data_IF_995238868407
#
_entry.id   IF_995238868407
#
_cell.length_a   1.000
_cell.length_b   1.000
_cell.length_c   1.000
_cell.angle_alpha   90.00
_cell.angle_beta   90.00
_cell.angle_gamma   90.00
#
_symmetry.space_group_name_H-M   'P 1'
#
loop_
_entity.id
_entity.type
_entity.pdbx_description
1 polymer ?
#
# COMPACT_ATOMS: atom_id res chain seq x y z
N UNK A 1 -25.69 -48.08 13.67
CA UNK A 1 -26.46 -46.94 13.33
C UNK A 1 -25.28 -45.40 13.12
N UNK A 2 -25.19 -45.04 12.05
CA UNK A 2 -24.53 -43.67 11.65
C UNK A 2 -24.91 -42.69 12.05
N UNK A 3 -24.28 -41.48 12.87
CA UNK A 3 -25.02 -40.48 12.64
C UNK A 3 -23.32 -38.91 12.59
N UNK A 4 -23.10 -38.74 11.43
CA UNK A 4 -22.35 -37.59 11.13
C UNK A 4 -22.87 -36.30 11.98
N UNK A 5 -22.18 -35.59 12.72
CA UNK A 5 -22.07 -34.39 13.17
C UNK A 5 -21.30 -33.35 11.80
N UNK A 6 -22.21 -33.14 11.27
CA UNK A 6 -21.02 -31.59 10.63
C UNK A 6 -21.11 -30.60 11.36
N UNK A 7 -19.57 -30.26 10.87
CA UNK A 7 -18.99 -29.20 11.61
C UNK A 7 -18.96 -28.19 10.37
N UNK A 8 -19.82 -27.26 10.32
CA UNK A 8 -20.56 -26.23 9.89
C UNK A 8 -19.29 -25.17 9.59
N UNK A 9 -17.86 -24.88 8.73
CA UNK A 9 -17.58 -24.01 8.32
C UNK A 9 -17.88 -22.77 8.22
N UNK A 10 -17.49 -22.21 8.70
CA UNK A 10 -17.83 -20.71 8.29
C UNK A 10 -16.95 -20.03 6.85
N UNK A 11 -17.53 -20.03 5.88
CA UNK A 11 -16.80 -19.69 4.86
C UNK A 11 -16.08 -17.89 5.30
N UNK A 12 -15.59 -17.62 5.28
CA UNK A 12 -14.84 -16.34 5.04
C UNK A 12 -14.98 -15.94 3.95
N UNK A 13 -15.90 -15.05 3.30
CA UNK A 13 -16.25 -14.48 1.72
C UNK A 13 -15.32 -13.27 2.19
N UNK A 14 -14.50 -13.50 0.77
CA UNK A 14 -13.45 -11.75 0.52
C UNK A 14 -14.51 -11.44 0.10
N UNK A 15 -14.53 -10.51 0.78
CA UNK A 15 -15.30 -9.08 0.88
C UNK A 15 -14.42 -8.14 0.16
N UNK A 16 -14.30 -7.42 -0.70
CA UNK A 16 -13.52 -6.33 -1.23
C UNK A 16 -12.78 -5.68 -0.36
N UNK A 17 -11.49 -5.11 0.24
CA UNK A 17 -10.94 -4.49 1.33
C UNK A 17 -11.65 -3.34 1.56
N UNK A 18 -12.35 -3.06 2.93
CA UNK A 18 -12.88 -2.33 3.64
C UNK A 18 -11.81 -1.00 3.03
N UNK A 19 -12.56 0.61 2.84
CA UNK A 19 -12.15 2.06 2.77
C UNK A 19 -10.64 1.61 3.64
N UNK A 20 -9.70 1.69 3.23
CA UNK A 20 -8.55 2.34 3.85
C UNK A 20 -8.63 3.52 4.02
N UNK A 21 -8.65 3.81 5.25
CA UNK A 21 -8.62 5.28 5.64
C UNK A 21 -7.11 6.09 4.88
N UNK A 22 -7.56 7.12 4.59
CA UNK A 22 -5.97 7.87 3.69
C UNK A 22 -5.85 9.29 4.41
N UNK A 23 -4.60 9.52 5.31
CA UNK A 23 -4.42 10.83 5.59
C UNK A 23 -4.23 11.83 4.43
N UNK A 24 -4.81 12.75 4.51
CA UNK A 24 -4.50 13.44 3.27
C UNK A 24 -3.29 14.95 3.88
N UNK A 25 -2.50 14.97 3.08
CA UNK A 25 -0.98 15.54 3.52
C UNK A 25 -1.24 16.58 2.36
N UNK A 26 -1.10 18.16 2.73
CA UNK A 26 -0.98 18.72 1.22
C UNK A 26 -2.67 19.43 0.45
N UNK A 27 -1.78 20.38 -0.28
CA UNK A 27 -3.37 20.91 -1.17
C UNK A 27 -3.62 19.59 -2.02
N UNK A 28 -4.92 19.48 -1.84
CA UNK A 28 -5.77 18.34 -2.88
C UNK A 28 -6.19 18.99 -3.95
N UNK A 29 -5.86 18.15 -5.07
CA UNK A 29 -6.25 18.65 -6.64
C UNK A 29 -7.63 17.72 -7.15
N UNK A 30 -8.81 18.36 -7.38
CA UNK A 30 -9.60 17.58 -7.56
C UNK A 30 -9.76 17.83 -9.74
N UNK A 31 -9.58 16.50 -10.05
CA UNK A 31 -9.58 16.62 -11.91
C UNK A 31 -10.56 15.84 -12.34
N UNK A 32 -11.64 16.65 -13.18
CA UNK A 32 -12.10 16.16 -13.78
C UNK A 32 -11.90 15.87 -15.26
N UNK A 33 -11.98 14.41 -15.48
CA UNK A 33 -11.59 14.11 -16.73
C UNK A 33 -12.89 13.58 -17.91
N UNK A 34 -12.95 14.05 -19.03
CA UNK A 34 -14.55 13.29 -19.50
C UNK A 34 -13.86 13.50 -20.82
N UNK A 35 -14.16 12.94 -21.78
CA UNK A 35 -14.72 12.77 -23.11
C UNK A 35 -15.90 13.63 -23.58
N UNK A 36 -16.00 14.72 -24.64
CA UNK A 36 -16.30 15.58 -24.98
C UNK A 36 -17.55 15.16 -26.04
N UNK A 37 -16.85 14.83 -27.22
CA UNK A 37 -17.17 14.13 -28.19
C UNK A 37 -17.59 15.43 -28.90
N UNK A 38 -16.78 16.00 -29.22
CA UNK A 38 -16.96 17.70 -30.03
C UNK A 38 -17.65 18.36 -28.93
N UNK A 39 -16.22 20.01 -29.07
CA UNK A 39 -16.51 21.10 -28.20
C UNK A 39 -18.05 22.12 -28.82
N UNK A 40 -18.58 22.27 -27.91
CA UNK A 40 -19.60 23.27 -28.32
C UNK A 40 -20.09 24.44 -27.53
N UNK A 41 -20.77 25.45 -27.67
CA UNK A 41 -20.74 26.55 -26.80
C UNK A 41 -22.01 25.92 -25.59
N UNK A 42 -22.99 25.34 -25.84
CA UNK A 42 -24.16 24.73 -24.76
C UNK A 42 -22.95 24.06 -23.98
N UNK A 43 -22.29 23.16 -24.34
CA UNK A 43 -21.73 22.28 -23.49
C UNK A 43 -20.62 22.79 -22.99
N UNK A 44 -20.08 24.19 -23.16
CA UNK A 44 -19.05 24.61 -22.22
C UNK A 44 -19.51 25.35 -21.02
N UNK A 45 -20.54 25.99 -21.25
CA UNK A 45 -21.35 26.54 -20.14
C UNK A 45 -22.26 25.67 -19.55
N UNK A 46 -22.75 24.67 -19.91
CA UNK A 46 -23.02 23.11 -18.88
C UNK A 46 -21.55 23.33 -18.04
N UNK A 47 -20.88 22.85 -18.55
CA UNK A 47 -19.10 22.61 -17.96
C UNK A 47 -18.99 23.64 -16.99
N UNK A 48 -19.01 24.47 -17.38
CA UNK A 48 -18.78 25.56 -16.35
C UNK A 48 -19.51 26.10 -14.97
N UNK A 49 -20.70 25.58 -15.12
CA UNK A 49 -21.62 25.30 -13.99
C UNK A 49 -21.05 24.27 -13.19
N UNK A 50 -20.75 23.26 -13.90
CA UNK A 50 -20.45 21.69 -13.12
C UNK A 50 -18.86 22.08 -12.54
N UNK A 51 -18.16 22.75 -13.29
CA UNK A 51 -17.08 22.47 -12.80
C UNK A 51 -17.24 23.94 -11.31
N UNK A 52 -17.53 24.88 -11.51
CA UNK A 52 -17.97 25.28 -10.61
C UNK A 52 -18.61 24.86 -8.87
N UNK A 53 -19.34 24.02 -9.40
CA UNK A 53 -20.54 23.31 -8.26
C UNK A 53 -19.44 22.48 -7.54
N UNK A 54 -18.22 21.56 -8.08
CA UNK A 54 -17.67 20.44 -7.78
C UNK A 54 -16.72 21.24 -7.31
N UNK A 55 -16.05 22.11 -7.19
CA UNK A 55 -14.97 22.86 -7.26
C UNK A 55 -14.05 22.13 -7.76
N UNK A 56 -13.47 21.65 -8.93
CA UNK A 56 -12.89 21.03 -9.70
C UNK A 56 -11.44 21.78 -10.35
N UNK A 57 -10.12 21.86 -9.97
CA UNK A 57 -8.77 22.35 -10.40
C UNK A 57 -8.51 22.53 -11.73
N UNK A 58 -8.71 20.92 -12.20
CA UNK A 58 -8.33 20.82 -13.21
C UNK A 58 -9.19 19.78 -14.08
N UNK A 59 -9.40 20.42 -15.39
CA UNK A 59 -10.03 20.14 -16.42
C UNK A 59 -9.49 19.04 -17.32
N UNK A 60 -9.70 17.62 -18.05
CA UNK A 60 -9.18 17.21 -19.11
C UNK A 60 -10.26 16.40 -19.99
N UNK A 61 -10.20 17.10 -21.24
CA UNK A 61 -11.16 16.54 -22.71
C UNK A 61 -10.31 16.28 -23.30
N UNK A 62 -11.29 14.89 -23.72
CA UNK A 62 -11.21 13.99 -25.16
C UNK A 62 -12.14 14.21 -25.95
N UNK A 63 -11.68 13.80 -27.27
CA UNK A 63 -12.23 13.68 -28.95
C UNK A 63 -13.33 15.56 -28.53
N UNK A 64 -12.51 16.00 -28.52
CA UNK A 64 -13.04 17.38 -28.49
C UNK A 64 -13.50 17.63 -29.98
N UNK A 65 -12.33 16.95 -31.09
CA UNK A 65 -13.06 17.14 -32.80
C UNK A 65 -12.58 18.53 -33.38
N UNK A 66 -11.51 18.93 -32.38
CA UNK A 66 -11.04 20.42 -32.74
C UNK A 66 -9.83 20.01 -33.68
N UNK A 67 -9.88 20.20 -34.93
CA UNK A 67 -9.15 19.90 -36.09
C UNK A 67 -7.68 21.12 -36.09
N UNK A 68 -8.13 22.37 -35.89
CA UNK A 68 -7.24 23.45 -36.11
C UNK A 68 -7.28 24.26 -34.81
N UNK A 69 -6.21 24.78 -33.58
CA UNK A 69 -6.28 25.97 -33.19
C UNK A 69 -6.83 27.18 -32.88
N UNK A 70 -7.26 27.57 -34.52
CA UNK A 70 -7.36 28.58 -34.56
C UNK A 70 -9.10 28.69 -34.08
N UNK A 71 -10.05 27.34 -34.29
CA UNK A 71 -10.99 27.32 -33.75
C UNK A 71 -11.52 27.01 -32.57
N UNK A 72 -10.65 27.38 -32.02
CA UNK A 72 -11.03 27.27 -30.11
C UNK A 72 -11.99 28.42 -29.74
N UNK A 73 -11.48 30.03 -29.52
CA UNK A 73 -11.75 30.78 -29.49
C UNK A 73 -13.06 31.06 -29.95
N UNK A 74 -13.44 30.30 -31.36
CA UNK A 74 -15.44 30.50 -31.62
C UNK A 74 -16.34 29.71 -31.54
N UNK A 75 -15.60 28.01 -30.41
CA UNK A 75 -16.73 27.59 -30.57
C UNK A 75 -16.95 27.70 -28.75
N UNK A 76 -16.13 28.32 -27.76
CA UNK A 76 -17.07 28.23 -26.41
C UNK A 76 -15.74 28.58 -25.58
N UNK A 77 -15.63 29.34 -25.19
CA UNK A 77 -14.54 29.28 -23.80
C UNK A 77 -15.22 29.02 -22.61
N UNK A 78 -14.56 28.19 -21.79
CA UNK A 78 -15.19 28.11 -20.34
C UNK A 78 -14.13 29.48 -19.45
N UNK A 79 -14.52 29.77 -19.34
CA UNK A 79 -14.17 31.12 -18.13
C UNK A 79 -13.54 30.44 -16.90
N UNK A 80 -12.04 31.14 -16.55
CA UNK A 80 -11.61 30.38 -15.33
C UNK A 80 -10.35 29.17 -15.73
N UNK A 81 -10.77 28.75 -17.35
CA UNK A 81 -9.69 27.69 -17.43
C UNK A 81 -9.11 27.75 -18.28
N UNK A 82 -7.83 28.26 -18.29
CA UNK A 82 -6.84 28.32 -19.10
C UNK A 82 -6.26 27.44 -19.94
N UNK A 83 -6.74 27.25 -21.58
CA UNK A 83 -6.01 25.68 -22.10
C UNK A 83 -4.26 25.73 -22.37
N UNK A 84 -3.62 25.56 -20.95
CA UNK A 84 -2.19 25.62 -20.96
C UNK A 84 -1.89 24.11 -21.09
N UNK A 85 -0.65 23.38 -21.82
CA UNK A 85 -0.05 22.08 -21.56
C UNK A 85 0.10 21.78 -19.95
N UNK A 86 -0.34 20.30 -19.59
CA UNK A 86 -0.36 20.09 -18.32
C UNK A 86 0.59 20.71 -17.35
N UNK A 87 0.30 20.86 -15.83
CA UNK A 87 0.77 20.43 -15.20
C UNK A 87 0.14 19.37 -14.04
N UNK A 88 0.75 18.43 -14.11
CA UNK A 88 -0.25 17.22 -13.32
C UNK A 88 0.13 17.67 -11.64
N UNK A 89 -0.83 17.86 -10.85
CA UNK A 89 -0.03 17.98 -9.39
C UNK A 89 -0.80 16.50 -8.72
N UNK A 90 0.46 15.94 -8.00
CA UNK A 90 0.39 14.55 -7.32
C UNK A 90 0.49 14.94 -5.41
N UNK A 91 -0.47 14.53 -5.10
CA UNK A 91 -0.72 14.83 -3.58
C UNK A 91 -0.09 13.82 -3.18
N UNK A 92 0.60 13.31 -2.22
CA UNK A 92 1.13 12.06 -0.96
C UNK A 92 0.34 11.97 -0.56
N UNK A 93 -0.18 10.57 -0.57
CA UNK A 93 -1.71 10.02 -0.02
C UNK A 93 -0.67 8.86 0.95
N UNK A 94 -0.85 9.34 1.94
CA UNK A 94 0.13 8.38 2.89
C UNK A 94 -0.93 7.20 3.51
N UNK A 95 -0.78 5.62 2.78
CA UNK A 95 -1.57 4.48 3.49
C UNK A 95 -1.67 4.22 4.85
N UNK A 96 -3.01 4.38 5.74
CA UNK A 96 -3.24 4.22 6.95
C UNK A 96 -3.48 2.86 7.04
N UNK A 97 -2.74 1.71 7.15
CA UNK A 97 -2.96 0.14 7.54
C UNK A 97 -3.96 0.26 8.32
N UNK A 98 -5.44 0.13 8.38
CA UNK A 98 -5.87 -0.92 9.75
C UNK A 98 -5.14 -2.62 9.33
N UNK A 99 -5.02 -2.82 10.58
CA UNK A 99 -4.54 -4.47 11.74
C UNK A 99 -5.71 -5.06 11.39
N UNK A 100 -5.42 -6.43 11.60
CA UNK A 100 -6.61 -7.47 12.21
C UNK A 100 -6.45 -7.31 13.56
N UNK A 101 -7.84 -7.31 13.98
CA UNK A 101 -7.56 -7.33 16.09
C UNK A 101 -7.09 -8.70 16.21
N UNK A 102 -6.16 -8.95 16.03
CA UNK A 102 -5.66 -10.36 16.46
C UNK A 102 -4.30 -9.61 16.96
N UNK A 103 -4.39 -10.21 18.86
CA UNK A 103 -2.94 -9.67 19.19
C UNK A 103 -2.09 -10.66 18.80
N UNK A 104 -0.71 -10.24 18.90
CA UNK A 104 0.88 -10.41 18.18
C UNK A 104 1.38 -10.48 19.33
N UNK A 105 2.83 -11.20 19.20
CA UNK A 105 3.65 -10.54 20.43
C UNK A 105 4.25 -9.90 19.95
N UNK A 106 4.54 -8.96 21.13
CA UNK A 106 5.70 -8.06 20.52
C UNK A 106 7.34 -8.33 21.34
N UNK A 107 7.81 -8.85 20.19
CA UNK A 107 9.37 -9.54 20.55
C UNK A 107 10.75 -8.00 20.66
N UNK A 108 9.88 -6.80 20.36
CA UNK A 108 11.07 -5.74 20.54
C UNK A 108 10.83 -5.01 21.85
N UNK A 109 9.82 -5.40 22.54
CA UNK A 109 9.54 -5.19 24.22
C UNK A 109 9.43 -6.50 25.17
N UNK A 110 9.69 -7.66 24.81
CA UNK A 110 9.96 -9.03 25.46
C UNK A 110 10.85 -8.28 26.65
N UNK A 111 10.79 -8.91 28.10
CA UNK A 111 11.90 -8.90 28.84
C UNK A 111 12.33 -10.68 28.78
N UNK A 112 13.51 -10.76 28.13
CA UNK A 112 14.18 -12.01 27.73
C UNK A 112 14.87 -12.39 28.63
N UNK A 113 15.05 -11.08 30.15
CA UNK A 113 15.82 -11.98 30.80
C UNK A 113 14.66 -12.79 31.70
N UNK A 114 13.63 -12.35 32.34
CA UNK A 114 12.86 -13.10 32.69
C UNK A 114 12.15 -14.34 32.23
N UNK A 115 12.02 -13.75 30.95
CA UNK A 115 11.47 -15.36 30.23
C UNK A 115 12.61 -16.49 30.15
N UNK A 116 13.32 -16.08 30.01
CA UNK A 116 15.06 -17.35 30.38
C UNK A 116 14.63 -17.93 32.31
N UNK A 117 14.87 -16.81 32.66
CA UNK A 117 14.81 -17.59 34.11
C UNK A 117 13.05 -17.94 34.26
N UNK A 118 11.73 -17.62 33.91
CA UNK A 118 11.37 -18.19 33.52
C UNK A 118 11.38 -20.04 33.23
N UNK A 119 11.86 -20.03 32.31
CA UNK A 119 11.72 -21.28 31.26
C UNK A 119 12.71 -22.22 32.28
N UNK A 120 13.83 -21.59 32.67
CA UNK A 120 14.96 -22.60 33.52
C UNK A 120 14.52 -23.59 34.40
N UNK A 121 13.84 -22.23 35.46
CA UNK A 121 13.11 -22.83 36.64
C UNK A 121 12.10 -24.03 36.26
N UNK A 122 11.21 -24.20 35.46
CA UNK A 122 10.60 -25.14 35.14
C UNK A 122 10.49 -26.10 34.41
N UNK A 123 11.40 -26.08 33.50
CA UNK A 123 12.07 -27.20 32.49
C UNK A 123 12.37 -28.47 33.79
N UNK A 124 13.01 -27.74 34.63
CA UNK A 124 13.72 -28.79 35.78
C UNK A 124 13.03 -30.21 36.21
N UNK A 125 11.41 -29.79 36.28
CA UNK A 125 10.18 -30.34 36.78
C UNK A 125 9.69 -31.05 35.66
N UNK A 126 10.11 -31.05 34.46
CA UNK A 126 9.41 -32.11 33.92
C UNK A 126 9.92 -33.27 33.95
N UNK A 127 9.16 -34.39 34.18
CA UNK A 127 9.29 -36.01 34.23
C UNK A 127 9.50 -36.37 32.34
N UNK A 128 9.90 -37.09 32.27
CA UNK A 128 10.42 -37.73 31.33
C UNK A 128 9.39 -39.10 30.62
N UNK A 129 8.25 -38.38 30.56
CA UNK A 129 7.16 -39.44 29.84
C UNK A 129 7.29 -38.82 28.65
N UNK A 130 6.04 -40.10 27.93
CA UNK A 130 5.62 -39.68 26.48
C UNK A 130 4.87 -38.29 25.82
N UNK A 131 4.45 -37.40 27.26
CA UNK A 131 3.88 -36.06 27.31
C UNK A 131 4.45 -35.25 27.55
N UNK A 132 5.98 -35.19 27.48
CA UNK A 132 6.94 -34.42 28.35
C UNK A 132 6.61 -32.96 27.22
N UNK A 133 6.99 -33.70 25.77
CA UNK A 133 6.60 -32.15 25.12
C UNK A 133 5.38 -31.31 25.12
N UNK A 134 4.35 -31.72 25.24
CA UNK A 134 3.10 -31.00 25.54
C UNK A 134 3.24 -30.12 26.77
N UNK A 135 4.02 -30.75 27.71
CA UNK A 135 4.38 -29.90 29.17
C UNK A 135 5.63 -29.13 28.58
N UNK A 136 6.69 -29.66 27.70
CA UNK A 136 7.78 -28.40 27.64
C UNK A 136 6.82 -27.12 26.61
N UNK A 137 5.92 -27.26 26.06
CA UNK A 137 5.53 -26.07 25.13
C UNK A 137 4.45 -25.32 25.93
N UNK A 138 3.76 -25.74 26.68
CA UNK A 138 3.44 -25.21 28.02
C UNK A 138 4.01 -23.74 28.38
N UNK A 139 5.17 -24.79 29.06
CA UNK A 139 5.85 -24.26 29.98
C UNK A 139 6.63 -22.59 29.21
N UNK A 140 7.00 -23.19 28.03
CA UNK A 140 6.66 -21.95 27.10
C UNK A 140 5.96 -21.18 26.58
N UNK A 141 4.96 -21.44 26.33
CA UNK A 141 3.77 -20.74 26.24
C UNK A 141 3.29 -19.79 27.30
N UNK A 142 3.32 -20.42 28.43
CA UNK A 142 3.13 -19.70 29.80
C UNK A 142 4.34 -18.31 30.22
N UNK A 143 5.67 -18.99 29.74
CA UNK A 143 6.55 -18.19 30.00
C UNK A 143 6.53 -16.67 29.22
N UNK A 144 6.03 -16.79 28.01
CA UNK A 144 6.13 -16.44 26.73
C UNK A 144 4.68 -15.39 27.12
N UNK A 145 3.80 -15.41 27.55
CA UNK A 145 2.64 -14.52 28.05
C UNK A 145 2.93 -14.17 29.20
N UNK A 146 3.91 -14.07 30.31
CA UNK A 146 4.36 -13.01 31.27
C UNK A 146 5.17 -12.32 30.84
N UNK A 147 6.50 -12.70 29.73
CA UNK A 147 7.48 -11.60 29.90
C UNK A 147 7.40 -11.05 28.20
N UNK A 148 6.31 -11.19 27.38
CA UNK A 148 6.33 -10.76 26.32
C UNK A 148 5.12 -10.32 26.34
N UNK A 149 4.66 -8.55 26.06
CA UNK A 149 3.62 -8.41 25.93
C UNK A 149 2.71 -8.86 24.56
N UNK A 150 1.84 -8.66 24.29
CA UNK A 150 0.55 -9.04 23.33
C UNK A 150 0.16 -8.22 23.23
N UNK A 151 -0.06 -7.66 21.59
CA UNK A 151 -1.33 -6.39 21.65
C UNK A 151 -1.20 -6.59 19.94
N UNK A 152 -2.35 -5.43 19.47
CA UNK A 152 -2.19 -5.29 17.78
C UNK A 152 -2.20 -3.65 17.94
N UNK A 153 -2.21 -3.18 17.00
CA UNK A 153 -2.05 -2.26 16.49
C UNK A 153 -3.35 -1.56 15.72
N UNK A 154 -4.04 -0.50 15.93
CA UNK A 154 -5.33 -0.44 15.32
C UNK A 154 -5.56 0.41 13.84
N UNK A 155 -4.39 1.43 14.21
CA UNK A 155 -4.16 1.86 13.10
C UNK A 155 -2.44 1.83 13.09
N UNK A 156 -2.02 1.77 11.88
CA UNK A 156 -0.40 1.51 11.58
C UNK A 156 -0.35 2.46 10.28
N UNK A 157 0.59 3.01 10.58
CA UNK A 157 1.66 3.79 9.56
C UNK A 157 2.94 3.17 9.33
N UNK A 158 3.76 2.86 8.39
CA UNK A 158 5.36 2.50 8.46
C UNK A 158 6.11 3.59 8.36
N UNK A 159 6.74 3.19 9.66
CA UNK A 159 8.03 4.47 10.05
C UNK A 159 7.65 5.13 10.25
N UNK A 160 6.23 4.98 11.07
CA UNK A 160 6.00 6.34 11.80
C UNK A 160 6.60 6.55 13.14
N UNK A 161 7.07 7.36 13.22
CA UNK A 161 7.79 7.67 14.59
C UNK A 161 7.32 9.29 15.71
N UNK A 162 8.13 9.33 16.47
CA UNK A 162 7.59 10.31 17.42
C UNK A 162 8.35 12.12 16.40
N UNK A 163 9.09 11.88 15.99
CA UNK A 163 9.24 13.36 15.21
C UNK A 163 8.30 13.43 14.09
N UNK A 164 7.67 12.19 13.55
CA UNK A 164 7.16 12.53 12.36
C UNK A 164 6.11 12.79 12.39
N UNK A 165 5.17 12.44 13.85
CA UNK A 165 4.01 12.72 14.67
C UNK A 165 3.81 14.21 14.84
N UNK A 166 4.80 14.64 15.20
CA UNK A 166 5.28 16.21 15.41
C UNK A 166 5.33 17.04 14.61
N UNK A 167 5.63 16.74 13.52
CA UNK A 167 5.86 17.04 12.24
C UNK A 167 4.29 17.11 12.00
N UNK A 168 4.11 16.36 11.57
CA UNK A 168 2.40 16.20 11.14
C UNK A 168 1.41 17.20 12.41
N UNK A 169 1.65 16.97 13.55
CA UNK A 169 0.57 18.01 14.48
C UNK A 169 0.98 19.38 14.21
N UNK A 170 2.02 19.63 13.83
CA UNK A 170 2.23 21.32 13.81
C UNK A 170 2.16 21.48 12.15
N UNK A 171 2.41 20.81 11.53
CA UNK A 171 1.58 20.89 9.84
C UNK A 171 0.06 20.71 10.08
N UNK A 172 -0.64 20.21 10.69
CA UNK A 172 -1.95 20.28 11.14
C UNK A 172 -2.80 21.65 11.37
N UNK A 173 -1.91 22.58 12.10
CA UNK A 173 -1.90 23.57 12.52
C UNK A 173 -1.81 25.13 11.94
N UNK A 174 -0.61 24.87 11.32
CA UNK A 174 -0.39 25.42 10.19
C UNK A 174 0.00 25.79 9.17
N UNK A 175 -0.53 24.61 8.34
CA UNK A 175 -0.66 23.98 7.28
C UNK A 175 0.44 24.31 6.32
N UNK A 176 1.83 24.92 6.40
CA UNK A 176 3.01 25.10 6.10
C UNK A 176 3.45 23.79 4.89
N UNK A 177 3.89 24.19 3.90
CA UNK A 177 3.83 23.83 3.11
C UNK A 177 5.84 22.83 3.41
N UNK A 178 6.49 23.91 4.31
CA UNK A 178 7.50 23.19 4.59
C UNK A 178 7.83 21.89 5.86
N UNK A 179 6.97 22.03 6.67
CA UNK A 179 6.54 21.23 7.73
C UNK A 179 6.08 19.99 7.18
N UNK A 180 5.77 19.82 6.17
CA UNK A 180 4.93 18.68 5.46
C UNK A 180 5.90 18.12 4.89
N UNK A 181 6.70 18.85 3.84
CA UNK A 181 7.91 18.46 3.10
C UNK A 181 9.15 17.53 4.66
N UNK A 182 9.08 18.45 5.15
CA UNK A 182 10.61 17.68 6.18
C UNK A 182 10.01 16.22 6.89
N UNK A 183 8.48 16.68 7.26
CA UNK A 183 7.75 15.23 7.51
C UNK A 183 7.74 14.07 6.59
N UNK A 184 7.33 13.86 5.28
CA UNK A 184 7.35 13.65 4.68
C UNK A 184 9.02 12.61 3.69
N UNK A 185 10.09 13.91 4.19
CA UNK A 185 11.93 13.18 4.38
C UNK A 185 12.20 12.68 5.49
N UNK A 186 11.46 13.07 6.49
CA UNK A 186 11.36 12.06 7.51
C UNK A 186 11.21 10.70 7.82
N UNK A 187 10.20 10.39 6.91
CA UNK A 187 9.34 9.20 6.97
C UNK A 187 10.18 8.40 5.73
N UNK A 188 10.59 8.78 5.14
CA UNK A 188 11.48 8.26 3.66
C UNK A 188 12.76 7.84 3.77
N UNK A 189 13.29 8.65 4.83
CA UNK A 189 14.71 8.38 5.41
C UNK A 189 14.42 7.44 6.60
N UNK A 190 13.53 7.40 7.73
CA UNK A 190 13.30 5.79 8.43
C UNK A 190 12.76 4.89 7.50
N UNK A 191 12.23 5.25 6.51
CA UNK A 191 12.37 3.24 5.41
C UNK A 191 12.88 3.27 5.01
N UNK A 192 14.15 3.92 4.29
CA UNK A 192 15.47 2.97 3.85
C UNK A 192 16.28 3.12 4.98
N UNK A 193 16.27 3.55 6.14
CA UNK A 193 17.24 2.82 7.26
C UNK A 193 16.43 1.32 7.87
N UNK A 194 15.11 1.40 7.99
CA UNK A 194 14.79 -0.05 7.87
C UNK A 194 15.13 -0.87 7.09
N UNK A 195 14.96 -0.34 5.51
CA UNK A 195 15.37 -1.18 4.06
C UNK A 195 16.61 -2.13 4.40
N UNK A 196 17.68 -0.87 4.73
CA UNK A 196 19.07 -1.23 4.46
C UNK A 196 19.09 -2.19 5.83
N UNK A 197 18.92 -2.20 6.85
CA UNK A 197 18.84 -2.68 7.88
C UNK A 197 18.51 -4.29 7.73
N UNK A 198 17.03 -4.57 7.06
CA UNK A 198 16.28 -5.64 6.56
C UNK A 198 17.39 -6.69 5.60
N UNK A 199 17.77 -5.40 4.47
CA UNK A 199 19.02 -6.18 3.49
C UNK A 199 20.10 -6.42 4.14
N UNK A 200 20.91 -6.00 4.92
CA UNK A 200 22.11 -6.55 5.38
C UNK A 200 21.54 -7.61 6.59
N UNK A 201 20.47 -7.94 7.27
CA UNK A 201 20.19 -8.54 8.21
C UNK A 201 19.76 -10.32 7.09
N UNK A 202 19.44 -9.59 6.03
CA UNK A 202 19.06 -11.41 5.30
C UNK A 202 20.02 -12.12 4.59
N UNK A 203 20.13 -13.12 4.96
CA UNK A 203 21.26 -13.96 4.14
C UNK A 203 20.42 -14.71 2.92
N UNK A 204 20.85 -14.22 2.04
CA UNK A 204 20.77 -14.79 0.50
C UNK A 204 20.95 -15.93 0.22
N UNK A 205 21.80 -16.58 0.72
CA UNK A 205 22.05 -17.80 0.47
C UNK A 205 21.55 -19.16 1.03
N UNK A 206 20.55 -18.82 2.32
CA UNK A 206 20.04 -19.74 3.00
C UNK A 206 18.00 -19.34 3.17
N UNK A 207 17.84 -18.14 2.66
CA UNK A 207 16.60 -17.13 2.83
C UNK A 207 16.31 -16.65 1.20
N UNK A 208 17.11 -17.31 -0.05
CA UNK A 208 16.60 -16.87 -1.00
C UNK A 208 14.82 -16.41 -1.49
N UNK A 209 14.33 -17.75 -1.18
CA UNK A 209 12.53 -17.13 -1.43
C UNK A 209 12.33 -15.77 -0.35
N UNK A 210 13.03 -15.44 0.14
CA UNK A 210 12.14 -14.05 0.89
C UNK A 210 12.64 -12.61 0.60
N UNK A 211 14.09 -13.13 -0.06
CA UNK A 211 14.41 -11.72 -0.28
C UNK A 211 14.14 -11.87 -1.77
N UNK A 212 13.71 -12.73 -2.98
CA UNK A 212 13.32 -12.29 -3.50
C UNK A 212 11.75 -11.96 -3.51
N UNK A 213 11.10 -12.40 -2.21
CA UNK A 213 9.48 -11.90 -2.43
C UNK A 213 10.10 -10.19 -1.86
N UNK A 214 10.90 -10.14 -1.49
CA UNK A 214 11.08 -8.64 -0.96
C UNK A 214 11.25 -7.78 -2.15
N UNK A 215 12.34 -8.38 -2.99
CA UNK A 215 12.56 -7.46 -5.01
C UNK A 215 11.31 -7.28 -5.60
N UNK A 216 10.50 -8.40 -5.12
CA UNK A 216 9.20 -8.11 -5.90
C UNK A 216 8.31 -7.13 -5.26
N UNK A 217 8.24 -7.09 -4.08
CA UNK A 217 7.66 -5.87 -3.36
C UNK A 217 7.83 -4.33 -3.84
N UNK A 218 9.29 -4.49 -3.97
CA UNK A 218 9.98 -3.50 -4.52
C UNK A 218 9.48 -3.00 -6.00
N UNK A 219 9.39 -4.08 -6.49
CA UNK A 219 8.85 -4.41 -8.65
C UNK A 219 7.46 -3.56 -8.29
N UNK A 220 6.70 -4.27 -7.73
CA UNK A 220 5.12 -3.85 -7.49
C UNK A 220 4.83 -2.88 -7.48
N UNK A 221 5.83 -1.30 -7.51
CA UNK A 221 5.58 0.19 -7.42
C UNK A 221 5.59 0.91 -8.56
N UNK A 222 5.79 -0.04 -9.41
CA UNK A 222 5.94 0.17 -11.26
C UNK A 222 4.35 -1.05 -11.63
N UNK A 223 3.57 -0.83 -11.59
CA UNK A 223 3.37 -1.70 -12.71
C UNK A 223 3.89 -1.82 -13.85
N UNK A 224 4.56 -3.24 -14.19
CA UNK A 224 5.06 -3.35 -15.35
C UNK A 224 3.66 -3.56 -16.05
N UNK A 225 3.73 -1.76 -16.97
CA UNK A 225 3.15 -2.33 -18.19
C UNK A 225 2.98 -3.70 -18.81
N UNK A 226 2.36 -4.68 -18.58
CA UNK A 226 2.35 -5.71 -19.39
C UNK A 226 2.06 -5.25 -20.76
N UNK A 227 2.75 -5.09 -21.51
CA UNK A 227 2.53 -4.76 -22.85
C UNK A 227 2.19 -6.31 -23.44
N UNK A 228 0.81 -6.26 -23.50
CA UNK A 228 0.61 -7.55 -24.08
C UNK A 228 1.09 -7.80 -25.70
N UNK A 229 2.26 -8.42 -25.66
CA UNK A 229 2.77 -8.62 -27.04
C UNK A 229 1.97 -9.72 -26.88
N UNK A 230 1.34 -9.86 -28.41
CA UNK A 230 0.39 -10.76 -29.25
C UNK A 230 1.28 -11.97 -29.42
N UNK A 231 2.42 -12.37 -29.38
CA UNK A 231 3.24 -13.18 -29.83
C UNK A 231 2.65 -14.63 -29.10
N UNK A 232 1.79 -15.08 -29.99
CA UNK A 232 1.38 -16.25 -29.75
C UNK A 232 2.69 -17.48 -29.83
N UNK A 233 2.65 -18.60 -28.76
CA UNK A 233 4.12 -19.45 -28.85
C UNK A 233 4.17 -19.94 -30.01
N UNK A 234 3.63 -20.15 -30.82
CA UNK A 234 3.45 -20.95 -32.10
C UNK A 234 4.15 -20.01 -33.36
N UNK A 235 4.18 -18.95 -33.52
CA UNK A 235 4.43 -17.76 -33.98
C UNK A 235 6.13 -17.53 -33.65
N UNK A 236 6.73 -18.29 -32.83
CA UNK A 236 7.98 -18.37 -32.70
C UNK A 236 9.00 -19.60 -32.61
N UNK A 237 7.75 -20.57 -32.68
CA UNK A 237 8.03 -22.09 -33.09
C UNK A 237 8.15 -21.88 -34.46
N UNK A 238 7.57 -21.56 -35.30
CA UNK A 238 6.95 -21.21 -36.87
C UNK A 238 8.51 -20.52 -36.95
N UNK A 239 8.69 -19.01 -36.45
CA UNK A 239 10.02 -18.60 -36.98
C UNK A 239 11.21 -19.33 -37.01
N UNK A 240 11.58 -20.28 -35.35
CA UNK A 240 12.31 -20.96 -35.40
C UNK A 240 12.72 -21.92 -36.43
N UNK A 241 11.78 -22.57 -36.87
CA UNK A 241 11.59 -23.59 -38.15
C UNK A 241 12.24 -22.88 -39.63
N UNK A 242 11.70 -21.58 -39.66
CA UNK A 242 11.76 -21.51 -40.81
C UNK A 242 13.24 -20.87 -40.78
N UNK A 243 14.31 -20.16 -39.52
CA UNK A 243 15.65 -19.88 -39.69
C UNK A 243 16.40 -21.02 -39.70
N UNK A 244 15.64 -22.31 -39.07
CA UNK A 244 16.45 -23.47 -39.01
C UNK A 244 16.85 -24.06 -40.13
N UNK A 245 15.84 -24.24 -41.45
CA UNK A 245 16.22 -24.51 -42.71
C UNK A 245 16.78 -23.31 -43.78
N UNK A 246 17.30 -22.69 -43.66
CA UNK A 246 18.46 -21.67 -44.17
C UNK A 246 19.38 -21.78 -43.47
#
# INVERSE_FOLDING_TARGET
KSTSGESSKSSKSNGPPQDQRKLHVGPTIQICQLNIKGISCSKCEYLERLLKKHSVDVLVLEETHIKHTHLFNTRGRITGFQHRTSIINVGIKIPVITSTPEPQWNFKKADWETFQKSVDTNIRWIPPTTDAFNRFIGIIKAAAKRSIPRGFRKTYILCWMEESEALYQEYSLNKNPATATAMLESLNSARCERWKSLVEGSNFTHSSRKAWALLHQLGRANPAYKHRTTIRADAIASHLIQTSKA
#
